data_IF_514127232362
#
_entry.id   IF_514127232362
#
_cell.length_a   1.000
_cell.length_b   1.000
_cell.length_c   1.000
_cell.angle_alpha   90.00
_cell.angle_beta   90.00
_cell.angle_gamma   90.00
#
_symmetry.space_group_name_H-M   'P 1'
#
loop_
_entity.id
_entity.type
_entity.pdbx_description
1 polymer ?
#
# COMPACT_ATOMS: atom_id res chain seq x y z
N UNK A 1 8.74 11.43 10.24
CA UNK A 1 9.49 10.57 11.51
C UNK A 1 8.11 11.08 12.59
N UNK A 2 7.72 10.56 13.66
CA UNK A 2 6.97 11.44 14.45
C UNK A 2 7.60 12.00 16.01
N UNK A 3 6.89 13.27 15.85
CA UNK A 3 6.87 13.83 17.04
C UNK A 3 7.84 13.46 18.48
N UNK A 4 7.38 11.89 18.92
CA UNK A 4 8.35 11.17 19.67
C UNK A 4 9.27 10.66 19.27
N UNK A 5 9.69 10.35 18.07
CA UNK A 5 11.14 10.02 17.75
C UNK A 5 10.52 8.60 16.59
N UNK A 6 9.25 8.01 16.68
CA UNK A 6 9.01 7.38 15.73
C UNK A 6 9.68 7.43 14.30
N UNK A 7 9.92 5.83 13.76
CA UNK A 7 10.26 6.23 12.39
C UNK A 7 9.56 5.24 11.91
N UNK A 8 8.60 5.52 10.34
CA UNK A 8 8.16 4.75 9.78
C UNK A 8 8.51 3.77 9.43
N UNK A 9 9.77 3.49 8.89
CA UNK A 9 10.15 2.37 8.10
C UNK A 9 10.15 1.46 9.26
N UNK A 10 10.59 1.51 10.47
CA UNK A 10 10.73 0.04 11.29
C UNK A 10 9.43 0.09 11.73
N UNK A 11 7.67 0.54 12.04
CA UNK A 11 6.99 0.28 12.38
C UNK A 11 6.43 -0.38 11.00
N UNK A 12 6.49 0.29 9.66
CA UNK A 12 5.89 -0.30 8.73
C UNK A 12 6.51 -2.12 8.53
N UNK A 13 7.42 -2.36 9.05
CA UNK A 13 8.25 -3.11 8.87
C UNK A 13 7.83 -4.69 9.61
N UNK A 14 7.25 -4.06 10.75
CA UNK A 14 7.03 -4.88 11.82
C UNK A 14 5.06 -5.44 11.43
N UNK A 15 4.69 -4.31 10.97
CA UNK A 15 3.23 -4.49 10.28
C UNK A 15 3.26 -5.44 9.13
N UNK A 16 4.54 -5.55 8.05
CA UNK A 16 4.16 -6.13 6.99
C UNK A 16 4.87 -7.90 7.52
N UNK A 17 5.68 -7.77 7.99
CA UNK A 17 6.36 -9.17 8.67
C UNK A 17 5.34 -10.29 9.57
N UNK A 18 4.45 -9.06 10.44
CA UNK A 18 2.97 -9.71 10.51
C UNK A 18 2.05 -9.86 9.94
N UNK A 19 1.73 -9.58 8.88
CA UNK A 19 0.85 -9.64 8.11
C UNK A 19 1.11 -11.02 7.00
N UNK A 20 2.59 -10.89 6.76
CA UNK A 20 3.42 -12.49 6.31
C UNK A 20 2.83 -13.49 7.08
N UNK A 21 3.18 -13.36 8.09
CA UNK A 21 2.84 -14.46 9.18
C UNK A 21 1.29 -14.52 9.62
N UNK A 22 0.71 -13.78 9.39
CA UNK A 22 -0.91 -14.21 9.04
C UNK A 22 -1.08 -15.00 7.88
N UNK A 23 -0.74 -14.75 7.06
CA UNK A 23 -0.98 -14.83 5.50
C UNK A 23 -0.69 -16.51 5.44
N UNK A 24 0.30 -16.48 5.75
CA UNK A 24 0.73 -18.51 6.29
C UNK A 24 -0.15 -19.04 6.85
N UNK A 25 -0.87 -18.70 7.68
CA UNK A 25 -1.96 -19.43 8.40
C UNK A 25 -3.26 -19.49 7.83
N UNK A 26 -3.25 -19.26 5.82
CA UNK A 26 -4.08 -19.68 5.25
C UNK A 26 -3.77 -19.78 3.83
N UNK A 27 -2.34 -19.88 3.81
CA UNK A 27 -1.84 -20.90 2.67
C UNK A 27 -1.40 -20.13 1.82
N UNK A 28 -1.08 -19.12 2.09
CA UNK A 28 -0.99 -17.43 1.35
C UNK A 28 0.42 -17.69 2.05
N UNK A 29 1.47 -17.62 0.61
CA UNK A 29 2.85 -17.29 0.83
C UNK A 29 3.26 -15.64 0.96
N UNK A 30 3.54 -14.84 1.65
CA UNK A 30 3.82 -13.40 1.56
C UNK A 30 5.09 -13.22 1.23
N UNK A 31 5.86 -12.46 0.57
CA UNK A 31 7.36 -12.29 0.40
C UNK A 31 7.34 -10.75 0.54
N UNK A 32 8.20 -10.28 1.33
CA UNK A 32 8.60 -8.64 1.88
C UNK A 32 9.75 -8.45 0.73
N UNK A 33 9.10 -7.39 0.04
CA UNK A 33 10.75 -6.27 -0.52
C UNK A 33 11.98 -5.99 0.37
N UNK A 34 11.83 -5.88 1.42
CA UNK A 34 13.21 -5.70 2.10
C UNK A 34 12.65 -6.51 3.26
N UNK A 35 13.54 -6.83 4.41
CA UNK A 35 13.59 -7.68 5.69
C UNK A 35 14.05 -6.70 6.71
N UNK A 36 15.06 -5.57 6.35
CA UNK A 36 16.09 -4.61 7.08
C UNK A 36 16.05 -3.48 6.35
N UNK A 37 17.12 -2.41 7.13
CA UNK A 37 16.89 -0.75 6.90
C UNK A 37 17.25 -1.01 5.25
N UNK A 38 17.10 -1.64 4.47
CA UNK A 38 17.67 -1.16 2.96
C UNK A 38 16.40 -0.67 2.60
N UNK A 39 16.92 0.42 1.82
CA UNK A 39 16.49 0.91 0.66
C UNK A 39 15.74 0.36 -0.83
N UNK A 40 15.02 0.10 -1.02
CA UNK A 40 14.62 -0.44 -2.31
C UNK A 40 14.17 0.53 -3.56
N UNK A 41 14.41 0.91 -4.23
CA UNK A 41 13.95 2.05 -5.25
C UNK A 41 11.71 1.26 -5.53
N UNK A 42 11.63 2.12 -6.19
CA UNK A 42 10.12 2.16 -6.67
C UNK A 42 9.94 0.94 -7.41
N UNK A 43 10.53 1.39 -8.56
CA UNK A 43 10.33 0.55 -9.53
C UNK A 43 10.82 -0.70 -9.26
N UNK A 44 12.17 -0.83 -8.60
CA UNK A 44 12.84 -2.18 -7.95
C UNK A 44 11.66 -2.93 -7.28
N UNK A 45 10.38 -2.46 -6.44
CA UNK A 45 9.72 -2.68 -5.60
C UNK A 45 8.65 -3.32 -6.76
N UNK A 46 8.18 -3.20 -7.66
CA UNK A 46 7.14 -3.33 -8.73
C UNK A 46 8.12 -4.71 -9.48
N UNK A 47 9.14 -4.64 -9.66
CA UNK A 47 9.91 -5.98 -10.49
C UNK A 47 9.94 -6.94 -9.37
N UNK A 48 10.02 -6.76 -8.13
CA UNK A 48 10.12 -8.23 -7.22
C UNK A 48 8.86 -8.84 -7.14
N UNK A 49 8.04 -7.89 -7.42
CA UNK A 49 6.68 -8.89 -7.45
C UNK A 49 6.19 -9.38 -8.50
N UNK A 50 7.02 -8.49 -9.64
CA UNK A 50 6.92 -9.71 -11.01
C UNK A 50 7.84 -10.94 -11.22
N UNK A 51 9.41 -10.90 -9.88
CA UNK A 51 10.05 -11.14 -10.14
C UNK A 51 9.49 -12.66 -9.42
N UNK A 52 8.29 -12.87 -8.74
CA UNK A 52 7.78 -13.77 -7.86
C UNK A 52 6.38 -14.06 -8.28
N UNK A 53 6.29 -13.60 -9.65
CA UNK A 53 4.80 -13.94 -10.18
C UNK A 53 3.82 -13.91 -9.15
N UNK A 54 3.59 -12.18 -8.16
CA UNK A 54 2.57 -11.84 -7.02
C UNK A 54 1.41 -12.16 -7.89
N UNK A 55 0.54 -12.89 -6.86
CA UNK A 55 -1.16 -12.52 -6.95
C UNK A 55 -1.30 -11.06 -7.05
N UNK A 56 -0.81 -10.08 -5.90
CA UNK A 56 -0.90 -8.64 -5.85
C UNK A 56 0.27 -8.34 -4.90
N UNK A 57 0.11 -6.83 -5.33
CA UNK A 57 1.23 -6.69 -4.50
C UNK A 57 0.80 -5.32 -3.14
N UNK A 58 1.37 -5.30 -2.15
CA UNK A 58 0.95 -4.22 -1.62
C UNK A 58 2.11 -3.30 -0.84
N UNK A 59 1.85 -2.03 -0.44
CA UNK A 59 2.85 -1.14 -0.36
C UNK A 59 2.27 -0.61 0.94
N UNK A 60 2.80 -0.83 2.46
CA UNK A 60 2.43 -0.59 3.73
C UNK A 60 2.91 0.85 4.37
N UNK A 61 2.58 1.88 4.51
CA UNK A 61 2.97 3.00 5.07
C UNK A 61 2.59 2.97 6.12
N UNK A 62 3.03 4.31 7.08
CA UNK A 62 2.53 5.14 8.00
C UNK A 62 3.09 6.68 8.26
N UNK A 63 2.49 7.67 6.86
CA UNK A 63 3.43 8.89 6.68
C UNK A 63 3.03 9.55 7.49
N UNK A 64 4.10 10.75 7.45
CA UNK A 64 3.79 12.31 7.91
C UNK A 64 2.81 12.97 6.91
N UNK A 65 1.97 14.35 7.78
CA UNK A 65 1.13 15.13 7.07
C UNK A 65 1.39 16.34 7.72
N UNK A 66 1.22 17.51 7.17
CA UNK A 66 1.52 18.67 7.45
C UNK A 66 0.73 19.14 8.92
N UNK A 67 -0.46 18.45 9.09
CA UNK A 67 -0.99 18.56 9.90
C UNK A 67 -1.33 17.65 11.24
N UNK A 68 -0.55 17.77 12.26
CA UNK A 68 -0.61 16.90 13.33
C UNK A 68 -2.28 16.40 13.84
N UNK A 69 -2.88 17.02 13.38
CA UNK A 69 -4.44 16.45 13.22
C UNK A 69 -5.06 15.54 11.96
N UNK A 70 -4.40 15.34 11.17
CA UNK A 70 -4.34 14.09 10.05
C UNK A 70 -4.12 12.59 10.77
N UNK A 71 -5.55 12.29 11.13
CA UNK A 71 -5.57 10.79 11.50
C UNK A 71 -6.77 9.77 10.52
N UNK A 72 -6.40 8.71 11.13
CA UNK A 72 -6.99 7.49 10.30
C UNK A 72 -6.37 6.80 9.02
N UNK A 73 -6.70 5.20 9.05
CA UNK A 73 -6.36 4.72 8.06
C UNK A 73 -6.76 4.82 6.64
N UNK A 74 -6.41 5.13 5.52
CA UNK A 74 -6.42 5.26 4.20
C UNK A 74 -5.95 3.99 3.27
N UNK A 75 -6.51 3.61 1.93
CA UNK A 75 -6.90 2.49 1.38
C UNK A 75 -6.27 3.39 -0.51
N UNK A 76 -5.46 3.20 -0.83
CA UNK A 76 -5.39 3.73 -1.96
C UNK A 76 -4.56 2.64 -3.44
N UNK A 77 -5.63 3.33 -4.49
CA UNK A 77 -4.86 2.59 -5.75
C UNK A 77 -4.42 3.36 -6.73
N UNK A 78 -3.89 2.86 -8.09
CA UNK A 78 -3.17 4.02 -9.13
C UNK A 78 -4.31 4.45 -9.79
N UNK A 79 -4.69 5.71 -9.90
CA UNK A 79 -5.16 6.71 -10.82
C UNK A 79 -4.31 7.26 -12.07
N UNK A 80 -4.94 6.98 -13.15
CA UNK A 80 -4.25 7.88 -14.45
C UNK A 80 -4.94 9.06 -14.95
N UNK A 81 -5.60 9.12 -14.32
CA UNK A 81 -6.52 10.40 -14.67
C UNK A 81 -6.54 11.39 -13.31
N UNK A 82 -5.69 11.46 -12.24
CA UNK A 82 -5.88 12.63 -11.42
C UNK A 82 -6.22 11.72 -9.82
N UNK A 83 -5.68 12.54 -8.64
CA UNK A 83 -6.21 12.16 -7.70
C UNK A 83 -7.79 12.59 -7.21
N UNK A 84 -8.16 11.45 -6.78
CA UNK A 84 -9.54 11.10 -5.74
C UNK A 84 -10.21 12.44 -4.73
N UNK A 85 -8.49 12.65 -3.92
CA UNK A 85 -9.00 14.07 -3.46
C UNK A 85 -7.27 14.64 -2.82
N UNK A 86 -7.35 15.64 -2.24
CA UNK A 86 -5.79 16.71 -2.27
C UNK A 86 -4.68 16.42 -1.51
N UNK A 87 -5.29 15.15 -0.60
CA UNK A 87 -4.57 14.61 0.80
C UNK A 87 -4.21 12.80 -0.29
N UNK A 88 -4.82 12.28 -1.14
CA UNK A 88 -4.08 11.70 -2.02
C UNK A 88 -3.04 12.03 -2.65
N UNK A 89 -3.23 13.12 -3.72
CA UNK A 89 -2.25 14.03 -4.17
C UNK A 89 -0.96 14.42 -3.47
N UNK A 90 -0.98 14.76 -2.22
CA UNK A 90 -0.07 14.79 -1.38
C UNK A 90 1.10 14.18 -1.40
N UNK A 91 0.34 12.53 -0.77
CA UNK A 91 1.08 11.33 -0.53
C UNK A 91 1.71 11.00 -1.71
N UNK A 92 1.03 11.06 -3.06
CA UNK A 92 1.35 10.31 -4.08
C UNK A 92 2.35 11.17 -4.28
N UNK A 93 2.87 11.99 -4.34
CA UNK A 93 3.72 13.37 -4.41
C UNK A 93 4.98 13.45 -3.68
N UNK A 94 4.40 12.86 -2.17
CA UNK A 94 5.51 12.71 -0.82
C UNK A 94 6.40 11.33 -1.36
N UNK A 95 5.72 10.16 -1.57
CA UNK A 95 5.92 8.61 -2.26
C UNK A 95 6.96 8.67 -2.54
N UNK A 96 6.34 9.87 -4.31
CA UNK A 96 6.91 9.39 -5.55
C UNK A 96 8.59 10.16 -5.26
N UNK A 97 8.08 10.71 -4.61
CA UNK A 97 9.72 11.37 -4.21
C UNK A 97 11.14 10.95 -3.54
N UNK A 98 10.75 9.72 -3.16
CA UNK A 98 11.25 8.86 -2.74
C UNK A 98 12.40 8.37 -2.89
N UNK A 99 12.34 8.27 -4.58
CA UNK A 99 13.90 7.58 -5.46
C UNK A 99 14.89 9.25 -5.42
N UNK A 100 14.16 10.53 -5.23
CA UNK A 100 15.28 11.73 -5.78
C UNK A 100 15.97 11.35 -4.05
N UNK A 101 15.16 11.47 -3.09
CA UNK A 101 15.72 11.58 -2.00
C UNK A 101 16.86 10.90 -1.69
N UNK A 102 16.73 9.45 -2.27
CA UNK A 102 17.39 8.30 -1.97
C UNK A 102 18.76 8.81 -3.08
N UNK A 103 18.82 9.39 -3.79
CA UNK A 103 19.86 9.55 -5.22
C UNK A 103 19.89 8.59 -5.99
N UNK A 104 18.66 8.34 -6.29
CA UNK A 104 18.40 6.94 -7.85
C UNK A 104 16.78 7.84 -8.27
N UNK A 105 17.43 7.97 -9.38
CA UNK A 105 16.60 9.05 -10.66
C UNK A 105 16.59 7.52 -11.54
N UNK A 106 15.27 7.67 -11.77
CA UNK A 106 14.50 6.07 -12.99
C UNK A 106 14.41 6.89 -14.19
N UNK A 107 15.15 6.76 -15.59
CA UNK A 107 14.19 6.91 -16.39
C UNK A 107 13.90 5.89 -17.40
N UNK A 108 12.65 6.64 -17.53
CA UNK A 108 11.46 5.59 -18.06
C UNK A 108 11.84 6.12 -20.10
N UNK A 109 12.25 4.65 -20.20
CA UNK A 109 12.09 5.02 -21.96
C UNK A 109 10.60 4.12 -22.68
N UNK A 110 9.58 5.26 -22.69
CA UNK A 110 7.90 4.71 -23.54
C UNK A 110 8.46 4.32 -24.59
N UNK A 111 8.15 3.30 -25.18
CA UNK A 111 7.81 2.71 -27.11
C UNK A 111 6.47 2.40 -26.93
N UNK A 112 5.69 3.38 -28.22
CA UNK A 112 4.46 3.72 -28.45
C UNK A 112 3.34 2.72 -28.38
N UNK A 113 4.21 1.62 -29.00
CA UNK A 113 3.11 0.12 -29.16
C UNK A 113 2.83 -0.15 -27.81
N UNK A 114 3.90 -0.39 -27.49
CA UNK A 114 3.47 -1.16 -25.79
C UNK A 114 2.56 -0.21 -25.19
N UNK A 115 2.70 1.14 -25.04
CA UNK A 115 2.02 2.02 -24.34
C UNK A 115 0.37 1.30 -24.33
N UNK A 116 -0.06 1.21 -25.48
CA UNK A 116 -1.58 0.76 -25.56
C UNK A 116 -2.06 -0.53 -24.89
N UNK A 117 -1.56 -1.14 -25.09
CA UNK A 117 -1.77 -2.45 -24.64
C UNK A 117 -1.50 -2.43 -22.91
N UNK A 118 -0.51 -1.87 -22.59
CA UNK A 118 -0.19 -1.50 -21.02
C UNK A 118 -1.21 -0.46 -20.81
N UNK A 119 -2.05 0.17 -21.00
CA UNK A 119 -2.96 1.02 -20.73
C UNK A 119 -4.12 0.20 -20.66
N UNK A 120 -4.25 -0.30 -21.38
CA UNK A 120 -5.64 -1.64 -21.23
C UNK A 120 -5.64 -2.79 -20.06
N UNK A 121 -4.58 -2.96 -20.06
CA UNK A 121 -3.96 -4.11 -18.85
C UNK A 121 -3.85 -3.61 -17.55
N UNK A 122 -3.33 -2.40 -17.28
CA UNK A 122 -3.48 -1.67 -16.26
C UNK A 122 -5.13 -0.85 -16.06
N UNK A 123 -5.66 -0.96 -16.52
CA UNK A 123 -7.18 -0.54 -16.96
C UNK A 123 -7.58 -1.33 -16.19
N UNK A 124 -7.89 -2.87 -16.27
CA UNK A 124 -8.09 -3.97 -15.81
C UNK A 124 -7.47 -4.41 -14.40
N UNK A 125 -6.45 -4.08 -14.12
CA UNK A 125 -5.56 -4.48 -13.08
C UNK A 125 -6.13 -3.27 -11.63
N UNK A 126 -6.41 -2.13 -12.63
CA UNK A 126 -6.37 -0.91 -11.52
C UNK A 126 -7.98 -1.24 -10.98
N UNK A 127 -8.85 -1.84 -11.43
CA UNK A 127 -10.34 -2.54 -11.10
C UNK A 127 -10.03 -3.33 -9.66
N UNK A 128 -9.25 -4.50 -10.39
CA UNK A 128 -8.78 -4.94 -9.38
C UNK A 128 -8.08 -4.87 -8.07
N UNK A 129 -7.47 -3.67 -8.09
CA UNK A 129 -7.00 -2.99 -7.12
C UNK A 129 -7.72 -2.26 -6.52
N UNK A 130 -9.05 -1.51 -6.65
CA UNK A 130 -10.13 -1.08 -6.16
C UNK A 130 -10.70 -2.23 -5.58
N UNK A 131 -10.97 -3.48 -6.12
CA UNK A 131 -11.56 -4.13 -5.28
C UNK A 131 -11.21 -4.87 -4.11
N UNK A 132 -9.93 -5.27 -4.10
CA UNK A 132 -8.98 -5.45 -3.44
C UNK A 132 -8.97 -4.30 -2.24
N UNK A 133 -9.02 -3.24 -2.39
CA UNK A 133 -8.62 -1.93 -1.67
C UNK A 133 -10.41 -2.09 -0.86
N UNK A 134 -11.28 -2.10 -1.74
CA UNK A 134 -12.79 -1.91 -0.91
C UNK A 134 -12.27 -3.54 0.39
N UNK A 135 -12.35 -4.64 0.10
CA UNK A 135 -12.10 -5.22 0.92
C UNK A 135 -11.30 -4.81 2.56
N UNK A 136 -9.93 -4.66 1.96
CA UNK A 136 -9.34 -3.97 3.19
C UNK A 136 -9.75 -3.18 3.65
N UNK A 137 -10.28 -1.60 3.34
CA UNK A 137 -11.52 -0.89 3.67
C UNK A 137 -12.26 -1.74 4.89
N UNK A 138 -13.22 -2.66 4.57
CA UNK A 138 -14.08 -3.10 5.06
C UNK A 138 -13.63 -3.53 6.62
N UNK A 139 -12.09 -4.53 6.24
CA UNK A 139 -11.75 -4.82 7.78
C UNK A 139 -10.90 -4.03 9.00
N UNK A 140 -10.35 -3.20 7.97
CA UNK A 140 -9.95 -1.93 8.92
C UNK A 140 -10.67 -1.08 9.94
N UNK A 141 -12.37 -0.57 8.86
CA UNK A 141 -13.14 -0.32 9.49
C UNK A 141 -13.50 -0.23 11.03
N UNK A 142 -13.77 -1.73 11.26
CA UNK A 142 -14.52 -1.83 12.54
C UNK A 142 -13.21 -1.97 13.71
N UNK A 143 -11.89 -2.05 13.02
CA UNK A 143 -10.48 -1.92 14.48
C UNK A 143 -10.23 -0.60 14.45
N UNK A 144 -10.12 0.15 13.07
CA UNK A 144 -9.22 1.77 13.32
C UNK A 144 -9.70 2.76 12.55
N UNK A 145 -10.28 3.90 13.41
CA UNK A 145 -10.69 5.09 11.60
C UNK A 145 -10.18 4.92 10.60
N UNK A 146 -10.97 5.26 9.91
CA UNK A 146 -10.72 5.32 8.88
C UNK A 146 -10.64 7.00 8.08
N UNK A 147 -9.68 7.43 7.75
CA UNK A 147 -9.40 8.80 7.07
C UNK A 147 -10.66 8.70 5.96
N UNK A 148 -10.41 7.98 4.99
CA UNK A 148 -11.04 7.68 3.83
C UNK A 148 -12.16 6.40 3.74
N UNK A 149 -13.12 6.46 4.11
CA UNK A 149 -14.43 5.27 3.95
C UNK A 149 -14.20 4.76 2.74
N UNK A 150 -13.72 5.24 1.32
CA UNK A 150 -13.73 4.38 0.15
C UNK A 150 -12.04 4.36 -0.34
N UNK A 151 -11.97 3.82 -0.70
CA UNK A 151 -10.31 3.51 -1.78
C UNK A 151 -10.27 4.27 -2.37
N UNK A 152 -9.24 5.06 -2.07
CA UNK A 152 -8.43 6.10 -2.78
C UNK A 152 -8.00 6.12 -4.06
N UNK A 153 -7.70 7.13 -4.78
CA UNK A 153 -6.60 6.78 -6.12
C UNK A 153 -5.61 7.61 -6.30
N UNK A 154 -4.51 7.75 -6.55
CA UNK A 154 -3.62 8.78 -7.04
C UNK A 154 -2.44 8.13 -7.89
N UNK A 155 -1.46 9.07 -8.33
CA UNK A 155 -0.58 8.85 -9.47
C UNK A 155 0.60 8.15 -8.61
N UNK A 156 0.50 6.47 -8.03
CA UNK A 156 1.51 6.28 -7.23
C UNK A 156 2.46 5.45 -8.05
N UNK A 157 3.63 5.98 -8.30
CA UNK A 157 4.62 4.68 -9.01
C UNK A 157 4.40 3.70 -8.15
N UNK A 158 4.74 3.28 -7.02
CA UNK A 158 5.16 2.11 -6.92
C UNK A 158 3.63 1.07 -7.47
N UNK A 159 2.26 1.69 -7.84
CA UNK A 159 1.43 1.08 -7.90
C UNK A 159 1.29 0.68 -9.36
N UNK A 160 2.47 0.88 -9.88
CA UNK A 160 2.05 1.32 -11.61
C UNK A 160 2.21 -0.69 -12.27
N UNK A 161 2.76 -1.10 -11.31
CA UNK A 161 2.23 -3.11 -12.43
C UNK A 161 1.27 -3.10 -13.47
N UNK A 162 1.21 -3.48 -14.54
CA UNK A 162 -0.05 -3.91 -15.81
C UNK A 162 -1.00 -4.72 -15.39
N UNK A 163 0.08 -5.60 -14.22
CA UNK A 163 -0.59 -7.05 -14.66
C UNK A 163 -0.83 -7.38 -12.82
N UNK A 164 0.07 -7.22 -11.64
CA UNK A 164 -0.50 -7.39 -10.60
C UNK A 164 -1.50 -6.30 -9.74
N UNK A 165 -2.40 -6.69 -9.25
CA UNK A 165 -3.75 -5.72 -8.14
C UNK A 165 -2.35 -5.12 -7.40
N UNK A 166 -2.54 -3.81 -7.15
CA UNK A 166 -1.74 -3.60 -6.08
C UNK A 166 -2.95 -2.07 -5.57
N UNK A 167 -2.23 -2.53 -4.59
CA UNK A 167 -2.40 -1.17 -2.79
C UNK A 167 -1.76 -0.70 -2.44
N UNK A 168 -1.81 0.90 -1.99
CA UNK A 168 -1.25 1.43 -0.84
C UNK A 168 -2.13 1.41 0.31
N UNK A 169 -1.72 0.72 1.63
CA UNK A 169 -2.45 0.94 3.01
C UNK A 169 -1.40 1.82 3.57
N UNK A 170 -2.13 3.49 3.80
CA UNK A 170 -1.51 3.85 4.86
C UNK A 170 -2.49 3.70 6.17
N UNK A 171 -1.70 2.89 7.24
CA UNK A 171 -2.19 2.59 8.66
C UNK A 171 -2.42 3.84 9.87
N UNK A 172 -2.04 4.46 9.23
CA UNK A 172 -2.06 5.92 10.74
C UNK A 172 -1.27 6.78 9.98
N UNK A 173 -1.66 8.24 10.77
CA UNK A 173 -0.34 9.13 10.83
C UNK A 173 0.71 9.25 11.73
N UNK A 174 2.04 9.09 11.60
CA UNK A 174 3.21 8.75 12.30
C UNK A 174 2.74 10.40 12.99
N UNK A 175 2.56 11.32 12.36
CA UNK A 175 2.63 12.84 12.56
C UNK A 175 1.74 13.30 13.66
N UNK A 176 0.66 12.39 13.86
CA UNK A 176 -0.75 12.43 14.69
C UNK A 176 -0.19 11.93 16.18
N UNK A 177 0.34 12.82 17.07
CA UNK A 177 0.37 11.85 18.70
C UNK A 177 0.11 11.04 18.99
N UNK A 178 -1.46 10.25 19.09
CA UNK A 178 -2.14 9.96 19.20
C UNK A 178 -1.77 8.27 18.39
N UNK A 179 -1.98 8.48 17.30
CA UNK A 179 -1.61 7.76 16.10
C UNK A 179 -0.06 7.24 16.50
N UNK A 180 0.69 8.03 16.65
CA UNK A 180 2.11 7.50 16.82
C UNK A 180 2.14 6.55 18.37
N UNK A 181 1.38 6.91 19.21
CA UNK A 181 1.69 6.17 20.62
C UNK A 181 0.86 5.13 19.60
N UNK A 182 -0.09 4.38 19.45
CA UNK A 182 -0.33 3.63 18.91
C UNK A 182 0.51 2.35 18.05
N UNK A 183 0.98 3.25 17.07
CA UNK A 183 1.95 2.56 16.19
C UNK A 183 3.42 2.50 16.95
N UNK A 184 3.39 2.59 17.99
CA UNK A 184 4.40 2.32 19.19
C UNK A 184 4.26 0.67 19.75
N UNK A 185 2.73 0.43 19.82
CA UNK A 185 2.07 -0.57 20.39
C UNK A 185 2.38 -1.82 19.74
N UNK A 186 2.67 -2.84 20.50
CA UNK A 186 2.80 -4.33 19.44
C UNK A 186 1.46 -4.89 19.82
N UNK A 187 0.13 -4.70 19.94
CA UNK A 187 -1.07 -4.36 20.17
C UNK A 187 -1.77 -4.09 18.78
N UNK A 188 -1.59 -3.02 18.84
CA UNK A 188 -1.74 -2.09 17.57
C UNK A 188 -1.42 -2.65 15.91
N UNK A 189 -0.27 -2.44 16.27
CA UNK A 189 0.91 -3.31 14.90
C UNK A 189 -0.19 -4.55 14.52
N UNK A 190 -0.25 -5.14 15.52
CA UNK A 190 -0.68 -6.89 15.53
C UNK A 190 -2.59 -7.02 14.94
N UNK A 191 -2.97 -6.07 15.27
CA UNK A 191 -4.54 -5.51 15.37
C UNK A 191 -5.00 -4.86 13.88
N UNK A 192 -3.49 -3.99 13.33
CA UNK A 192 -4.00 -3.67 12.14
C UNK A 192 -3.10 -4.65 11.04
N UNK A 193 -2.74 -5.49 10.95
CA UNK A 193 -1.97 -6.74 10.93
C UNK A 193 -2.88 -7.46 10.27
N UNK A 194 -3.48 -7.83 11.30
CA UNK A 194 -4.58 -8.99 10.98
C UNK A 194 -5.90 -8.18 10.46
N UNK A 195 -6.25 -7.14 10.47
CA UNK A 195 -7.24 -6.19 9.29
C UNK A 195 -6.68 -6.81 8.04
N UNK A 196 -5.57 -6.25 7.89
CA UNK A 196 -5.25 -6.40 6.38
C UNK A 196 -5.48 -7.72 5.86
N UNK A 197 -4.71 -8.46 6.79
CA UNK A 197 -4.79 -9.76 6.26
C UNK A 197 -6.06 -10.32 6.39
N UNK A 198 -7.18 -10.11 6.68
CA UNK A 198 -8.63 -10.25 6.85
C UNK A 198 -9.11 -10.07 5.16
N UNK A 199 -8.67 -8.49 4.83
CA UNK A 199 -9.22 -7.79 3.83
C UNK A 199 -8.42 -8.34 3.02
N UNK A 200 -7.49 -9.10 2.98
CA UNK A 200 -6.74 -9.59 1.82
C UNK A 200 -7.31 -11.70 1.16
N UNK A 201 -7.63 -11.83 2.58
CA UNK A 201 -8.05 -13.35 2.69
C UNK A 201 -9.85 -13.12 1.73
N UNK A 202 -10.69 -12.27 2.32
CA UNK A 202 -11.76 -11.98 2.12
C UNK A 202 -11.68 -11.84 0.24
N UNK A 203 -10.79 -11.20 0.22
CA UNK A 203 -10.68 -10.57 -1.21
C UNK A 203 -10.96 -11.78 -2.77
N UNK A 204 -9.44 -12.85 -2.08
CA UNK A 204 -9.10 -14.04 -2.63
C UNK A 204 -10.47 -15.17 -2.26
N UNK A 205 -10.96 -15.24 -1.16
CA UNK A 205 -12.37 -16.04 -1.60
C UNK A 205 -13.07 -15.37 -2.61
N UNK A 206 -13.31 -13.66 -2.41
CA UNK A 206 -14.60 -13.19 -3.67
C UNK A 206 -14.01 -13.91 -5.20
N UNK A 207 -12.76 -13.93 -5.05
CA UNK A 207 -11.79 -14.34 -6.59
C UNK A 207 -12.48 -15.70 -7.00
N UNK A 208 -12.73 -16.67 -5.79
CA UNK A 208 -12.61 -17.95 -6.14
C UNK A 208 -14.24 -18.36 -6.28
N UNK A 209 -15.41 -17.34 -5.53
CA UNK A 209 -16.43 -17.54 -5.87
C UNK A 209 -16.90 -16.94 -7.15
N UNK A 210 -16.49 -15.86 -7.54
CA UNK A 210 -17.24 -15.60 -8.84
C UNK A 210 -16.00 -16.09 -10.23
N UNK A 211 -14.84 -16.82 -10.03
CA UNK A 211 -14.87 -17.98 -11.16
C UNK A 211 -15.22 -19.16 -11.25
N UNK A 212 -16.03 -19.69 -10.23
CA UNK A 212 -16.48 -20.57 -10.63
C UNK A 212 -17.99 -20.57 -11.00
#
# INVERSE_FOLDING_TARGET
MGHQGALEKHVVLEIANNVKNLLKGYGIEGVLTRSDDTFIPLYERVQIAHAHNASLFMSIHADGFTSPAAHGASVFALSTRGASSAMAKYLSKSENAADDVAGKSVIHKDRYLDKIIFDLEQTETIKESLLLGSHIVRHISPVHHMHSNQTEQAAFVVLKSPYIPSVLVETSFITNPEEERLLGTTAFRHKIASAITNGVVSYFSHKQTVSA
#
